data_IF_844468077394
#
_entry.id   IF_844468077394
#
_cell.length_a   1.000
_cell.length_b   1.000
_cell.length_c   1.000
_cell.angle_alpha   90.00
_cell.angle_beta   90.00
_cell.angle_gamma   90.00
#
_symmetry.space_group_name_H-M   'P 1'
#
loop_
_entity.id
_entity.type
_entity.pdbx_description
1 polymer ?
#
# COMPACT_ATOMS: atom_id res chain seq x y z
N UNK A 1 -12.91 -22.90 21.01
CA UNK A 1 -12.55 -23.34 22.42
C UNK A 1 -13.79 -23.18 22.42
N UNK A 2 -14.70 -23.69 23.12
CA UNK A 2 -16.29 -24.37 23.60
C UNK A 2 -15.96 -23.40 24.81
N UNK A 3 -16.98 -22.48 25.11
CA UNK A 3 -17.51 -21.64 26.18
C UNK A 3 -17.55 -22.29 27.68
N UNK A 4 -16.78 -22.83 28.60
CA UNK A 4 -17.25 -23.36 30.18
C UNK A 4 -18.38 -21.65 30.32
N UNK A 5 -19.28 -21.78 30.56
CA UNK A 5 -19.83 -21.49 31.31
C UNK A 5 -20.05 -21.43 32.89
N UNK A 6 -19.62 -20.62 33.80
CA UNK A 6 -19.59 -21.13 35.09
C UNK A 6 -20.83 -20.51 35.32
N UNK A 7 -22.01 -21.33 36.29
CA UNK A 7 -23.44 -21.33 36.47
C UNK A 7 -23.57 -19.65 37.45
N UNK A 8 -23.57 -18.87 36.97
CA UNK A 8 -23.97 -17.50 37.80
C UNK A 8 -23.76 -16.39 37.14
N UNK A 9 -22.98 -16.10 36.45
CA UNK A 9 -21.90 -15.25 35.63
C UNK A 9 -22.92 -14.64 33.80
N UNK A 10 -23.51 -14.00 33.62
CA UNK A 10 -23.81 -13.69 31.95
C UNK A 10 -23.85 -12.26 31.79
N UNK A 11 -22.17 -12.60 31.05
CA UNK A 11 -21.58 -11.48 30.38
C UNK A 11 -22.90 -10.72 29.52
N UNK A 12 -22.51 -9.08 29.08
CA UNK A 12 -23.10 -8.62 28.52
C UNK A 12 -23.43 -9.23 26.55
N UNK A 13 -24.67 -9.11 26.46
CA UNK A 13 -24.60 -9.68 24.94
C UNK A 13 -23.92 -9.28 23.48
N UNK A 14 -23.10 -9.78 22.79
CA UNK A 14 -22.18 -9.02 21.93
C UNK A 14 -23.36 -8.83 20.59
N UNK A 15 -23.10 -7.86 20.15
CA UNK A 15 -23.53 -7.10 18.63
C UNK A 15 -24.56 -8.40 18.05
N UNK A 16 -23.52 -9.41 17.39
CA UNK A 16 -23.91 -9.83 16.52
C UNK A 16 -25.58 -10.80 16.39
N UNK A 17 -25.84 -11.37 17.81
CA UNK A 17 -26.91 -11.82 18.68
C UNK A 17 -28.13 -10.79 18.55
N UNK A 18 -27.40 -9.61 18.64
CA UNK A 18 -28.94 -8.29 18.29
C UNK A 18 -29.26 -7.78 17.18
N UNK A 19 -28.32 -8.05 16.05
CA UNK A 19 -28.39 -8.19 14.63
C UNK A 19 -29.72 -9.60 14.63
N UNK A 20 -29.22 -10.48 14.72
CA UNK A 20 -30.06 -12.07 14.57
C UNK A 20 -31.39 -11.42 15.21
N UNK A 21 -31.71 -10.65 16.61
CA UNK A 21 -32.69 -10.71 17.22
C UNK A 21 -33.80 -9.57 16.35
N UNK A 22 -32.99 -8.26 16.12
CA UNK A 22 -34.03 -7.66 15.52
C UNK A 22 -34.65 -8.01 13.95
N UNK A 23 -34.22 -9.01 13.49
CA UNK A 23 -34.45 -9.82 12.07
C UNK A 23 -35.47 -10.40 12.47
N UNK A 24 -35.69 -11.31 14.15
CA UNK A 24 -36.92 -12.14 13.92
C UNK A 24 -38.18 -11.22 15.06
N UNK A 25 -38.17 -10.10 14.78
CA UNK A 25 -39.14 -9.25 15.54
C UNK A 25 -40.55 -9.21 14.19
N UNK A 26 -41.49 -8.76 14.77
CA UNK A 26 -42.81 -8.81 14.03
C UNK A 26 -42.52 -7.62 13.22
N UNK A 27 -43.26 -7.50 12.11
CA UNK A 27 -43.12 -6.55 11.19
C UNK A 27 -44.06 -5.46 11.15
N UNK A 28 -43.84 -4.07 12.12
CA UNK A 28 -44.77 -3.35 12.35
C UNK A 28 -44.49 -2.15 10.91
N UNK A 29 -45.20 -1.12 11.36
CA UNK A 29 -44.69 0.63 10.73
C UNK A 29 -43.13 0.49 11.59
N UNK A 30 -43.26 0.38 12.70
CA UNK A 30 -42.27 0.83 13.69
C UNK A 30 -41.00 0.09 13.11
N UNK A 31 -40.97 -1.49 13.72
CA UNK A 31 -40.13 -1.98 13.00
C UNK A 31 -39.03 -1.75 11.69
N UNK A 32 -39.79 -1.61 10.61
CA UNK A 32 -39.75 -1.42 9.93
C UNK A 32 -38.96 0.34 9.17
N UNK A 33 -39.27 1.19 10.04
CA UNK A 33 -38.68 2.35 9.42
C UNK A 33 -37.00 2.32 10.11
N UNK A 34 -36.52 3.53 9.37
CA UNK A 34 -34.87 3.24 9.43
C UNK A 34 -34.82 3.96 11.05
N UNK A 35 -35.06 4.26 11.62
CA UNK A 35 -34.97 4.84 13.05
C UNK A 35 -34.82 4.33 13.84
N UNK A 36 -35.66 2.65 13.89
CA UNK A 36 -35.55 0.99 14.57
C UNK A 36 -34.32 0.16 14.09
N UNK A 37 -33.59 0.74 13.00
CA UNK A 37 -32.00 0.16 12.76
C UNK A 37 -31.57 -0.11 13.57
N UNK A 38 -30.61 -1.07 13.79
CA UNK A 38 -28.88 -0.86 15.07
C UNK A 38 -28.38 0.22 14.14
N UNK A 39 -28.15 1.09 14.75
CA UNK A 39 -26.60 2.12 14.70
C UNK A 39 -25.79 1.43 13.61
N UNK A 40 -25.15 0.60 14.21
CA UNK A 40 -24.14 -0.43 14.19
C UNK A 40 -24.03 -0.91 12.54
N UNK A 41 -25.44 -1.65 12.91
CA UNK A 41 -25.72 -2.68 10.99
C UNK A 41 -26.46 -1.60 10.34
N UNK A 42 -26.59 -0.36 10.38
CA UNK A 42 -27.39 0.39 9.22
C UNK A 42 -26.47 1.00 8.43
N UNK A 43 -26.50 0.81 7.41
CA UNK A 43 -25.34 0.82 6.36
C UNK A 43 -25.97 2.15 5.59
N UNK A 44 -26.95 2.74 5.68
CA UNK A 44 -27.55 4.42 5.06
C UNK A 44 -26.94 5.32 6.71
N UNK A 45 -27.16 5.37 7.72
CA UNK A 45 -26.88 5.82 9.04
C UNK A 45 -24.99 6.24 8.28
N UNK A 46 -24.59 4.72 8.43
CA UNK A 46 -23.11 5.41 8.44
C UNK A 46 -22.28 5.57 7.49
N UNK A 47 -23.27 5.61 6.52
CA UNK A 47 -22.93 6.26 4.80
C UNK A 47 -23.27 8.13 4.96
N UNK A 48 -23.37 8.42 5.92
CA UNK A 48 -24.25 9.53 6.32
C UNK A 48 -22.93 10.67 6.44
N UNK A 49 -22.85 11.83 6.14
CA UNK A 49 -21.79 12.75 6.04
C UNK A 49 -21.61 13.20 7.75
N UNK A 50 -22.08 13.54 8.55
CA UNK A 50 -21.91 13.59 9.75
C UNK A 50 -20.80 12.36 10.57
N UNK A 51 -20.70 10.84 9.94
CA UNK A 51 -20.30 9.69 10.47
C UNK A 51 -18.85 9.46 9.44
N UNK A 52 -18.63 10.88 8.68
CA UNK A 52 -17.01 10.39 7.83
C UNK A 52 -15.80 10.29 8.68
N UNK A 53 -16.09 11.14 10.14
CA UNK A 53 -14.76 10.22 11.19
C UNK A 53 -15.22 9.25 11.32
N UNK A 54 -15.86 8.35 11.66
CA UNK A 54 -15.73 6.90 12.15
C UNK A 54 -15.56 6.20 10.69
N UNK A 55 -15.87 6.49 9.81
CA UNK A 55 -15.61 5.62 8.24
C UNK A 55 -14.35 6.14 8.03
N UNK A 56 -13.76 7.08 8.40
CA UNK A 56 -11.89 7.29 8.72
C UNK A 56 -11.62 6.31 9.37
N UNK A 57 -11.89 6.44 10.92
CA UNK A 57 -11.32 5.16 11.92
C UNK A 57 -11.57 3.77 11.78
N UNK A 58 -12.71 3.53 10.92
CA UNK A 58 -12.45 1.83 10.22
C UNK A 58 -11.69 1.56 9.60
N UNK A 59 -11.71 2.59 8.06
CA UNK A 59 -10.55 2.06 7.13
C UNK A 59 -9.01 2.44 7.93
N UNK A 60 -8.61 2.93 8.95
CA UNK A 60 -7.39 3.36 10.07
C UNK A 60 -7.35 1.44 10.59
N UNK A 61 -8.37 1.57 11.34
CA UNK A 61 -8.32 0.05 12.14
C UNK A 61 -8.09 -1.16 11.82
N UNK A 62 -9.35 -1.00 10.37
CA UNK A 62 -9.61 -2.48 9.53
C UNK A 62 -8.11 -3.12 9.14
N UNK A 63 -7.17 -2.13 8.44
CA UNK A 63 -5.76 -2.80 8.04
C UNK A 63 -5.00 -3.10 9.21
N UNK A 64 -4.80 -1.88 10.17
CA UNK A 64 -3.78 -2.00 11.03
C UNK A 64 -4.00 -3.49 12.35
N UNK A 65 -5.61 -3.90 12.41
CA UNK A 65 -5.96 -4.97 13.53
C UNK A 65 -5.54 -5.74 12.62
N UNK A 66 -5.65 -6.40 10.76
CA UNK A 66 -5.22 -7.22 10.38
C UNK A 66 -3.51 -7.68 10.13
N UNK A 67 -2.45 -6.21 9.98
CA UNK A 67 -1.49 -6.23 10.16
C UNK A 67 -1.05 -6.70 11.28
N UNK A 68 -1.41 -6.16 12.37
CA UNK A 68 -1.13 -6.74 13.57
C UNK A 68 -1.69 -8.25 14.04
N UNK A 69 -2.45 -8.81 13.60
CA UNK A 69 -3.12 -9.95 13.82
C UNK A 69 -1.83 -11.14 12.90
N UNK A 70 -1.14 -10.35 11.74
CA UNK A 70 -0.36 -11.13 11.17
C UNK A 70 0.97 -11.29 11.59
N UNK A 71 1.55 -10.32 12.35
CA UNK A 71 2.85 -9.64 13.26
C UNK A 71 3.54 -9.03 12.05
N UNK A 72 3.28 -8.38 11.91
CA UNK A 72 4.03 -7.55 9.89
C UNK A 72 4.28 -6.35 10.97
N UNK A 73 5.19 -5.91 11.31
CA UNK A 73 6.27 -5.23 12.01
C UNK A 73 6.97 -4.22 10.92
N UNK A 74 7.47 -4.44 9.76
CA UNK A 74 8.24 -3.76 8.71
C UNK A 74 7.29 -4.09 7.21
N UNK A 75 7.61 -3.18 6.69
CA UNK A 75 7.33 -3.28 5.39
C UNK A 75 8.58 -2.55 3.95
N UNK A 76 8.79 -3.10 2.70
CA UNK A 76 9.24 -2.20 2.26
C UNK A 76 8.36 -2.01 0.96
N UNK A 77 7.82 -0.64 0.80
CA UNK A 77 6.86 -0.03 0.21
C UNK A 77 7.72 0.03 -1.46
N UNK A 78 6.99 -0.15 -2.62
CA UNK A 78 6.85 -0.13 -4.06
C UNK A 78 6.12 0.50 -4.84
N UNK A 79 6.59 1.68 -4.94
CA UNK A 79 5.71 2.68 -5.82
C UNK A 79 6.44 2.59 -7.28
N UNK A 80 4.98 2.60 -8.49
CA UNK A 80 5.81 3.24 -9.49
C UNK A 80 4.87 3.23 -10.53
N UNK A 81 5.11 2.63 -12.19
CA UNK A 81 3.99 3.67 -13.05
C UNK A 81 3.03 2.28 -13.31
N UNK A 82 1.81 2.12 -13.07
CA UNK A 82 0.46 0.97 -13.05
C UNK A 82 0.47 1.01 -14.60
N UNK A 83 1.04 1.35 -15.83
CA UNK A 83 0.97 1.54 -17.00
C UNK A 83 2.63 0.62 -17.77
N UNK A 84 3.82 0.51 -17.27
CA UNK A 84 4.90 -0.37 -17.66
C UNK A 84 4.41 -1.68 -17.62
N UNK A 85 4.54 -2.08 -18.80
CA UNK A 85 4.06 -3.78 -19.53
C UNK A 85 5.29 -4.59 -18.72
N UNK A 86 5.12 -5.88 -18.71
CA UNK A 86 5.44 -6.92 -17.83
C UNK A 86 6.48 -6.98 -19.60
N UNK A 87 7.66 -7.39 -19.77
CA UNK A 87 8.46 -7.56 -20.65
C UNK A 87 8.00 -8.21 -21.92
N UNK A 88 8.14 -7.93 -23.01
CA UNK A 88 7.33 -8.75 -24.32
C UNK A 88 5.55 -8.56 -23.99
N UNK A 89 5.13 -7.97 -22.89
CA UNK A 89 3.76 -7.93 -22.64
C UNK A 89 3.47 -6.40 -24.11
N UNK A 90 1.95 -6.31 -23.84
CA UNK A 90 1.47 -5.07 -24.67
C UNK A 90 1.73 -3.47 -24.16
N UNK A 91 2.39 -2.53 -24.67
CA UNK A 91 2.03 -1.11 -24.28
C UNK A 91 1.06 -0.64 -24.16
N UNK A 92 -0.27 -1.44 -23.43
CA UNK A 92 -1.78 -1.12 -23.92
C UNK A 92 -1.98 0.60 -23.31
N UNK A 93 -1.64 1.12 -22.19
CA UNK A 93 -1.33 2.37 -21.98
C UNK A 93 -1.25 3.26 -22.99
N UNK A 94 -0.36 2.65 -24.09
CA UNK A 94 0.18 3.79 -25.64
C UNK A 94 -0.97 4.67 -25.77
N UNK A 95 -1.15 5.70 -26.49
CA UNK A 95 -1.52 6.49 -27.51
C UNK A 95 -1.15 6.57 -28.57
N UNK A 96 0.39 6.51 -28.73
CA UNK A 96 0.87 7.11 -30.22
C UNK A 96 2.86 6.23 -29.77
N UNK A 97 2.84 6.27 -30.99
CA UNK A 97 4.42 5.41 -31.05
C UNK A 97 5.77 5.54 -30.20
N UNK A 98 5.55 7.22 -29.77
CA UNK A 98 6.83 7.48 -29.18
C UNK A 98 6.47 7.02 -27.29
N UNK A 99 4.60 6.99 -27.44
CA UNK A 99 4.48 6.47 -25.71
C UNK A 99 4.80 4.87 -25.78
N UNK A 100 4.37 4.47 -26.59
CA UNK A 100 4.51 2.80 -27.31
C UNK A 100 6.40 2.39 -26.90
N UNK A 101 6.79 2.83 -27.95
CA UNK A 101 8.62 2.93 -27.65
C UNK A 101 9.12 3.39 -26.39
N UNK A 102 8.61 4.48 -25.40
CA UNK A 102 8.84 4.44 -24.12
C UNK A 102 8.40 3.33 -22.94
N UNK A 103 7.15 2.99 -23.09
CA UNK A 103 7.03 2.29 -22.56
C UNK A 103 7.72 0.75 -22.34
N UNK A 104 7.89 0.62 -24.19
CA UNK A 104 8.10 -0.93 -23.94
C UNK A 104 9.98 -0.76 -23.60
N UNK A 105 10.08 0.48 -23.82
CA UNK A 105 12.16 0.24 -22.63
C UNK A 105 11.81 0.28 -21.50
N UNK A 106 10.88 1.10 -20.79
CA UNK A 106 10.42 1.08 -19.73
C UNK A 106 10.57 -0.37 -18.76
N UNK A 107 9.82 -1.36 -19.67
CA UNK A 107 9.31 -2.83 -19.45
C UNK A 107 10.20 -3.52 -18.52
N UNK A 108 11.76 -2.98 -18.49
CA UNK A 108 12.90 -3.90 -17.89
C UNK A 108 12.21 -3.54 -16.32
N UNK A 109 12.20 -2.18 -16.00
CA UNK A 109 12.06 -2.24 -14.23
C UNK A 109 11.23 -3.29 -13.69
N UNK A 110 9.81 -3.44 -14.62
CA UNK A 110 9.03 -4.86 -13.99
C UNK A 110 9.91 -5.74 -13.29
N UNK A 111 11.01 -6.26 -14.43
CA UNK A 111 11.74 -7.30 -13.82
C UNK A 111 12.62 -7.09 -12.39
N UNK A 112 13.25 -5.72 -12.78
CA UNK A 112 13.57 -5.25 -11.50
C UNK A 112 13.21 -5.18 -10.35
N UNK A 113 12.12 -4.35 -10.71
CA UNK A 113 10.75 -3.95 -9.44
C UNK A 113 10.44 -5.93 -9.16
N UNK A 114 9.99 -6.89 -10.10
CA UNK A 114 10.16 -8.27 -9.78
C UNK A 114 11.43 -8.85 -8.82
N UNK A 115 12.66 -8.43 -9.31
CA UNK A 115 13.45 -9.50 -8.58
C UNK A 115 14.06 -8.79 -7.43
N UNK A 116 13.99 -7.16 -6.85
CA UNK A 116 13.70 -6.53 -5.69
C UNK A 116 12.57 -6.81 -4.83
N UNK A 117 11.71 -6.87 -5.38
CA UNK A 117 10.62 -7.77 -4.60
C UNK A 117 10.84 -8.96 -3.73
N UNK A 118 11.46 -9.77 -5.07
CA UNK A 118 12.02 -11.58 -4.26
C UNK A 118 12.90 -11.14 -3.28
N UNK A 119 13.78 -10.13 -3.41
CA UNK A 119 15.20 -10.06 -2.63
C UNK A 119 14.73 -9.55 -1.07
N UNK A 120 13.71 -8.81 -1.32
CA UNK A 120 12.96 -8.34 -0.08
C UNK A 120 12.38 -9.84 0.92
N UNK A 121 11.46 -10.45 0.17
CA UNK A 121 10.92 -11.19 0.33
C UNK A 121 11.53 -12.60 1.10
N UNK A 122 12.54 -13.21 0.35
CA UNK A 122 13.80 -13.75 1.28
C UNK A 122 13.98 -13.62 2.39
N UNK A 123 14.70 -12.20 2.19
CA UNK A 123 14.81 -11.88 3.60
C UNK A 123 13.72 -12.17 4.40
N UNK A 124 12.58 -11.69 4.15
CA UNK A 124 11.47 -11.53 5.09
C UNK A 124 11.27 -13.10 5.55
N UNK A 125 11.49 -13.63 5.11
CA UNK A 125 11.30 -14.98 4.80
C UNK A 125 12.36 -15.68 6.56
N UNK A 126 13.38 -15.13 6.94
CA UNK A 126 14.45 -15.62 7.69
C UNK A 126 13.57 -14.71 9.08
N UNK A 127 12.90 -13.84 8.70
CA UNK A 127 11.95 -12.96 10.11
C UNK A 127 10.68 -13.56 10.05
N UNK A 128 10.31 -15.00 9.38
CA UNK A 128 8.40 -15.70 9.76
C UNK A 128 7.77 -14.44 8.92
N UNK A 129 8.20 -13.44 7.95
CA UNK A 129 7.80 -12.86 7.15
C UNK A 129 7.15 -12.02 8.40
N UNK A 130 7.92 -11.22 9.12
CA UNK A 130 7.36 -9.79 10.27
C UNK A 130 7.98 -8.88 9.97
N UNK A 131 9.40 -8.87 8.66
CA UNK A 131 9.64 -7.38 8.79
C UNK A 131 10.14 -7.76 7.32
N UNK A 132 9.99 -6.44 6.48
CA UNK A 132 10.53 -6.01 5.29
C UNK A 132 9.67 -6.92 4.08
N UNK A 133 8.03 -7.01 4.66
CA UNK A 133 7.30 -7.26 3.41
C UNK A 133 6.96 -6.37 2.85
N UNK A 134 6.54 -7.14 1.38
CA UNK A 134 6.59 -6.38 0.46
C UNK A 134 5.18 -5.45 0.45
N UNK A 135 4.41 -4.38 0.39
CA UNK A 135 3.32 -3.43 0.32
C UNK A 135 3.50 -2.72 -1.24
N UNK A 136 2.27 -2.80 -1.88
CA UNK A 136 1.94 -1.84 -3.31
C UNK A 136 0.63 -1.60 -3.30
N UNK A 137 0.81 -0.98 -4.42
CA UNK A 137 -0.48 -0.27 -4.56
C UNK A 137 -1.68 -1.09 -5.00
N UNK A 138 -1.45 -2.70 -5.23
CA UNK A 138 -2.18 -3.68 -5.49
C UNK A 138 -2.88 -3.35 -7.23
N UNK A 139 -2.02 -2.30 -7.51
CA UNK A 139 -2.94 -2.09 -9.06
C UNK A 139 -2.24 -3.35 -10.08
N UNK A 140 -1.92 -3.24 -11.67
CA UNK A 140 -1.05 -3.47 -12.60
C UNK A 140 0.48 -2.95 -12.68
N UNK A 141 1.29 -3.38 -13.36
CA UNK A 141 2.72 -3.05 -14.16
C UNK A 141 3.16 -3.11 -12.73
N UNK A 142 4.33 -1.73 -12.28
CA UNK A 142 5.32 -2.27 -11.13
C UNK A 142 4.80 -2.77 -9.90
N UNK A 143 3.71 -2.35 -9.79
CA UNK A 143 3.00 -2.95 -8.55
C UNK A 143 2.19 -4.47 -8.59
N UNK A 144 2.53 -4.84 -9.64
CA UNK A 144 1.74 -6.17 -10.07
C UNK A 144 3.38 -6.67 -9.78
N UNK A 145 4.54 -6.24 -11.13
CA UNK A 145 5.86 -7.23 -10.39
C UNK A 145 6.50 -6.97 -9.38
N UNK A 146 6.04 -5.88 -8.17
CA UNK A 146 6.65 -6.44 -6.84
C UNK A 146 5.69 -7.26 -6.02
N UNK A 147 4.56 -7.48 -6.04
CA UNK A 147 3.20 -8.61 -5.72
C UNK A 147 3.90 -10.09 -5.80
N UNK A 148 4.00 -9.56 -7.35
CA UNK A 148 4.88 -11.05 -8.12
C UNK A 148 5.88 -11.76 -7.46
N UNK A 149 6.87 -10.78 -7.29
CA UNK A 149 8.37 -11.12 -7.01
C UNK A 149 8.46 -11.85 -5.55
N UNK A 150 7.45 -11.22 -4.53
CA UNK A 150 6.97 -11.86 -3.51
C UNK A 150 6.21 -13.51 -3.76
N UNK A 151 5.13 -13.55 -4.36
CA UNK A 151 4.91 -14.98 -4.87
C UNK A 151 5.61 -15.62 -5.38
N UNK A 152 6.62 -15.25 -6.32
CA UNK A 152 7.64 -16.24 -6.68
C UNK A 152 8.42 -17.04 -6.06
N UNK A 153 8.34 -16.94 -4.81
CA UNK A 153 9.23 -17.40 -3.63
C UNK A 153 7.93 -17.78 -2.26
N UNK A 154 7.42 -17.64 -2.49
CA UNK A 154 6.17 -18.13 -1.70
C UNK A 154 5.51 -17.27 -0.33
N UNK A 155 6.21 -16.10 -0.86
CA UNK A 155 5.91 -15.30 0.48
C UNK A 155 4.86 -14.04 0.65
N UNK A 156 4.32 -13.83 1.48
CA UNK A 156 2.99 -12.94 2.04
C UNK A 156 2.90 -11.48 1.11
N UNK A 157 2.98 -10.80 0.69
CA UNK A 157 2.36 -9.44 0.11
C UNK A 157 1.22 -8.71 0.17
N UNK A 158 1.58 -7.65 0.47
CA UNK A 158 0.24 -6.32 0.76
C UNK A 158 -0.34 -6.16 -0.71
N UNK A 159 -1.39 -5.63 -0.65
CA UNK A 159 -2.02 -4.81 -1.73
C UNK A 159 -2.70 -3.85 -0.98
N UNK A 160 -2.63 -2.14 -1.17
CA UNK A 160 -3.48 -1.25 -0.77
C UNK A 160 -3.93 -0.77 -1.80
N UNK A 161 -4.68 -1.59 -2.11
CA UNK A 161 -5.59 -1.07 -3.60
C UNK A 161 -6.46 0.29 -2.89
N UNK A 162 -7.49 0.99 -4.28
CA UNK A 162 -8.00 2.02 -3.71
C UNK A 162 -9.32 2.21 -4.60
N UNK A 163 -10.47 2.42 -4.16
CA UNK A 163 -12.15 2.67 -5.58
C UNK A 163 -11.77 3.76 -5.77
N UNK A 164 -11.46 3.21 -7.79
CA UNK A 164 -11.13 4.37 -8.48
C UNK A 164 -12.44 4.32 -9.74
N UNK A 165 -12.86 5.25 -10.44
CA UNK A 165 -14.23 4.96 -11.23
C UNK A 165 -13.92 4.34 -12.56
N UNK A 166 -12.88 3.95 -12.55
CA UNK A 166 -12.95 2.60 -14.02
C UNK A 166 -11.63 1.84 -12.52
N UNK A 167 -12.75 0.46 -12.32
CA UNK A 167 -12.13 -0.49 -11.42
C UNK A 167 -11.04 -0.77 -11.53
N UNK A 168 -9.90 -1.40 -11.00
CA UNK A 168 -9.12 -2.38 -11.41
C UNK A 168 -8.71 -3.68 -10.44
N UNK A 169 -9.07 -4.60 -10.71
CA UNK A 169 -9.30 -5.37 -9.87
C UNK A 169 -7.61 -5.61 -9.39
N UNK A 170 -7.53 -6.10 -8.29
CA UNK A 170 -6.65 -5.91 -7.53
C UNK A 170 -5.64 -7.15 -8.19
N UNK A 171 -4.14 -7.21 -8.37
CA UNK A 171 -3.39 -8.02 -9.20
C UNK A 171 -3.48 -9.74 -8.21
N UNK A 172 -3.66 -10.07 -9.27
CA UNK A 172 -4.08 -11.99 -8.61
C UNK A 172 -2.50 -12.14 -7.86
N UNK A 173 -1.58 -11.61 -7.77
CA UNK A 173 -0.21 -11.62 -7.22
C UNK A 173 -0.54 -10.74 -5.10
N UNK A 174 -1.48 -10.25 -5.11
CA UNK A 174 -1.67 -9.73 -3.67
C UNK A 174 -2.50 -11.21 -2.94
N UNK A 175 -1.29 -11.41 -1.85
CA UNK A 175 -1.92 -12.30 -0.57
C UNK A 175 -3.20 -12.12 -0.11
N UNK A 176 -4.38 -12.90 -0.41
CA UNK A 176 -5.63 -12.61 -0.39
C UNK A 176 -6.49 -12.36 1.53
N UNK A 177 -6.03 -12.44 1.82
CA UNK A 177 -6.12 -11.85 3.54
C UNK A 177 -4.99 -10.64 4.03
N UNK A 178 -4.25 -10.25 2.54
CA UNK A 178 -3.72 -8.65 2.91
C UNK A 178 -4.31 -7.81 1.91
N UNK A 179 -5.14 -8.17 1.00
CA UNK A 179 -5.58 -7.07 0.01
C UNK A 179 -6.90 -6.28 0.62
N UNK A 180 -6.72 -5.08 0.79
CA UNK A 180 -7.43 -4.19 1.01
C UNK A 180 -7.80 -3.26 0.40
N UNK A 181 -8.71 -2.80 0.71
CA UNK A 181 -9.41 -1.72 -0.67
C UNK A 181 -10.02 -0.11 0.37
N UNK A 182 -9.26 0.74 -0.21
CA UNK A 182 -9.61 2.09 0.67
C UNK A 182 -10.41 3.01 -0.01
N UNK A 183 -11.22 3.86 0.21
CA UNK A 183 -12.11 5.04 -0.18
C UNK A 183 -11.48 5.98 0.23
N UNK A 184 -10.38 6.37 1.24
CA UNK A 184 -10.08 7.69 1.52
C UNK A 184 -8.26 7.44 1.19
N UNK A 185 -7.97 8.32 0.03
CA UNK A 185 -6.58 8.67 -0.12
C UNK A 185 -5.51 9.12 1.44
N UNK A 186 -5.74 9.46 2.02
CA UNK A 186 -4.96 10.02 3.15
C UNK A 186 -4.68 8.73 4.14
N UNK A 187 -5.78 8.03 3.95
CA UNK A 187 -5.50 6.39 4.97
C UNK A 187 -4.90 6.09 4.76
N UNK A 188 -4.85 5.41 3.47
CA UNK A 188 -4.32 4.68 2.28
C UNK A 188 -2.66 4.97 2.16
N UNK A 189 -2.10 6.64 2.10
CA UNK A 189 -1.07 6.81 2.02
C UNK A 189 -0.28 6.67 3.56
N UNK A 190 -1.22 7.13 4.71
CA UNK A 190 -0.54 6.41 6.04
C UNK A 190 -0.32 5.14 6.18
N UNK A 191 -1.30 4.24 5.26
CA UNK A 191 -0.86 3.18 5.53
C UNK A 191 0.57 2.32 5.29
N UNK A 192 0.63 2.66 3.81
CA UNK A 192 2.54 2.61 3.37
C UNK A 192 3.44 3.38 4.09
N UNK A 193 3.66 4.33 4.98
CA UNK A 193 4.42 4.78 5.67
C UNK A 193 4.53 4.45 7.12
N UNK A 194 3.38 4.07 7.88
CA UNK A 194 3.43 3.61 9.25
C UNK A 194 4.96 2.56 9.59
N UNK A 195 4.24 1.56 8.40
CA UNK A 195 6.08 0.33 8.80
C UNK A 195 6.62 1.03 7.58
N UNK A 196 7.01 1.86 7.27
CA UNK A 196 8.06 1.75 5.67
C UNK A 196 9.52 1.68 6.35
N UNK A 197 10.31 0.79 6.21
CA UNK A 197 11.96 0.44 6.19
C UNK A 197 12.33 0.16 5.23
N UNK A 198 11.67 0.53 4.12
CA UNK A 198 12.74 0.89 2.63
C UNK A 198 11.47 1.55 2.07
N UNK A 199 11.49 2.72 0.85
CA UNK A 199 10.55 3.11 0.30
C UNK A 199 11.78 2.84 -1.51
N UNK A 200 11.29 2.04 -2.39
CA UNK A 200 11.36 2.11 -3.88
C UNK A 200 10.64 2.38 -4.65
N UNK A 201 10.98 3.52 -5.16
CA UNK A 201 10.10 4.62 -6.52
C UNK A 201 10.65 4.25 -7.60
N UNK A 202 9.80 3.23 -8.44
CA UNK A 202 10.32 3.35 -10.28
C UNK A 202 9.85 4.31 -10.89
N UNK A 203 10.08 3.79 -11.90
CA UNK A 203 9.49 5.23 -13.23
C UNK A 203 8.27 5.24 -13.14
N UNK A 204 7.42 6.48 -13.17
CA UNK A 204 5.78 6.40 -12.73
C UNK A 204 5.01 7.85 -13.23
N UNK A 205 4.20 7.88 -13.27
CA UNK A 205 3.17 8.85 -13.26
C UNK A 205 3.12 9.40 -12.14
N UNK A 206 1.76 10.56 -11.75
CA UNK A 206 1.38 11.43 -11.11
C UNK A 206 1.16 10.89 -9.85
N UNK A 207 0.71 9.32 -9.70
CA UNK A 207 0.74 8.55 -8.21
C UNK A 207 2.08 8.27 -7.61
N UNK A 208 2.92 7.79 -8.47
CA UNK A 208 4.29 7.92 -8.01
C UNK A 208 5.19 9.28 -7.51
N UNK A 209 4.76 10.18 -8.23
CA UNK A 209 5.52 11.43 -7.92
C UNK A 209 4.63 11.96 -6.54
N UNK A 210 3.32 12.11 -6.02
CA UNK A 210 2.43 12.08 -5.22
C UNK A 210 3.07 11.38 -3.81
N UNK A 211 3.12 10.10 -3.97
CA UNK A 211 4.56 9.39 -3.19
C UNK A 211 5.52 9.45 -2.46
N UNK A 212 5.94 9.47 -3.61
CA UNK A 212 7.48 10.12 -3.70
C UNK A 212 7.72 11.52 -2.91
N UNK A 213 6.88 12.73 -3.19
CA UNK A 213 7.53 13.99 -2.90
C UNK A 213 6.84 14.39 -1.26
N UNK A 214 5.72 13.00 -0.73
CA UNK A 214 5.12 13.13 0.50
C UNK A 214 5.66 12.18 1.29
N UNK A 215 6.63 11.19 1.00
CA UNK A 215 7.48 10.66 1.67
C UNK A 215 8.71 11.54 1.92
N UNK A 216 9.55 11.95 0.74
CA UNK A 216 10.34 13.11 1.19
C UNK A 216 10.12 13.90 1.86
N UNK A 217 9.32 14.91 1.41
CA UNK A 217 8.55 16.09 2.81
C UNK A 217 8.77 15.46 4.24
N UNK A 218 8.04 14.16 4.04
CA UNK A 218 8.23 13.44 5.86
C UNK A 218 9.15 13.33 6.30
N UNK A 219 9.68 12.87 5.85
CA UNK A 219 11.37 12.28 6.17
C UNK A 219 12.40 13.82 6.32
N UNK A 220 12.20 14.92 5.52
CA UNK A 220 12.77 16.16 5.21
C UNK A 220 12.03 17.00 6.90
N UNK A 221 11.04 16.95 6.83
CA UNK A 221 10.34 17.41 8.01
C UNK A 221 10.50 16.71 9.54
N UNK A 222 11.58 15.59 9.07
CA UNK A 222 11.65 14.80 10.60
C UNK A 222 10.07 13.95 10.83
N UNK A 223 9.27 14.00 10.48
CA UNK A 223 8.09 13.38 10.78
C UNK A 223 8.20 11.82 10.61
N UNK A 224 9.08 11.23 9.87
CA UNK A 224 9.01 10.29 9.51
C UNK A 224 11.00 10.15 9.72
N UNK A 225 11.24 8.65 10.41
CA UNK A 225 12.71 8.60 10.15
C UNK A 225 13.16 8.36 8.86
N UNK A 226 14.57 8.49 8.98
CA UNK A 226 15.02 8.17 7.22
C UNK A 226 14.85 7.01 7.39
N UNK A 227 14.88 6.36 6.37
CA UNK A 227 14.78 5.27 5.65
C UNK A 227 15.48 5.25 4.11
N UNK A 228 16.15 3.72 4.20
CA UNK A 228 16.39 3.70 2.58
C UNK A 228 15.33 4.23 1.23
N UNK A 229 15.68 5.21 0.97
CA UNK A 229 15.05 5.76 -0.09
C UNK A 229 15.54 5.39 -1.86
N UNK A 230 15.28 4.93 -2.94
CA UNK A 230 15.43 4.25 -3.80
C UNK A 230 14.59 4.76 -5.01
N UNK A 231 15.49 5.48 -5.76
CA UNK A 231 14.79 6.01 -7.27
C UNK A 231 15.60 5.49 -8.29
N UNK A 232 14.71 4.41 -8.61
CA UNK A 232 15.14 3.52 -10.10
C UNK A 232 15.11 4.33 -11.00
N UNK A 233 16.17 3.80 -11.88
CA UNK A 233 16.23 4.64 -12.95
C UNK A 233 16.63 6.41 -13.28
N UNK A 234 18.01 6.69 -12.89
CA UNK A 234 18.62 7.55 -13.08
C UNK A 234 18.13 8.25 -14.29
N UNK A 235 18.13 7.76 -15.24
CA UNK A 235 17.65 8.21 -16.75
C UNK A 235 16.38 9.17 -16.81
N UNK A 236 16.00 7.94 -16.17
CA UNK A 236 14.77 8.74 -16.49
C UNK A 236 14.20 9.56 -15.47
N UNK A 237 14.61 9.65 -13.99
CA UNK A 237 14.27 10.58 -13.05
C UNK A 237 15.06 11.99 -13.48
N UNK A 238 16.46 12.07 -13.77
CA UNK A 238 16.81 13.12 -14.40
C UNK A 238 16.15 14.25 -15.09
N UNK A 239 15.65 13.71 -16.05
CA UNK A 239 14.47 14.45 -17.49
C UNK A 239 13.02 14.84 -16.49
N UNK A 240 12.87 13.92 -15.28
CA UNK A 240 11.47 14.34 -14.86
C UNK A 240 11.26 15.40 -13.94
N UNK A 241 12.48 15.59 -13.13
CA UNK A 241 12.89 16.39 -12.35
C UNK A 241 14.45 16.76 -12.07
N UNK A 242 14.66 18.19 -12.22
CA UNK A 242 15.99 18.30 -11.47
C UNK A 242 16.16 19.11 -10.19
N UNK A 243 16.57 17.83 -9.54
CA UNK A 243 16.75 17.87 -7.87
C UNK A 243 17.94 18.90 -7.53
N UNK A 244 18.66 19.17 -7.92
CA UNK A 244 19.65 20.16 -7.83
C UNK A 244 19.55 21.60 -8.21
N UNK A 245 18.71 21.72 -9.41
CA UNK A 245 17.74 23.23 -9.51
C UNK A 245 17.18 23.32 -8.41
N UNK A 246 16.44 22.41 -7.58
CA UNK A 246 15.36 22.47 -5.92
C UNK A 246 16.39 23.63 -4.88
N UNK A 247 17.68 22.89 -4.92
CA UNK A 247 18.34 23.61 -4.15
C UNK A 247 18.82 24.62 -4.48
N UNK A 248 19.29 24.96 -6.21
CA UNK A 248 19.83 26.05 -6.42
C UNK A 248 19.00 27.16 -6.49
N UNK A 249 18.17 26.53 -6.58
CA UNK A 249 16.45 27.66 -6.09
C UNK A 249 16.36 28.45 -4.53
N UNK A 250 16.88 27.65 -4.10
CA UNK A 250 16.76 27.97 -2.88
C UNK A 250 15.34 26.86 -1.90
N UNK A 251 14.84 26.27 -3.09
CA UNK A 251 13.21 25.47 -2.56
C UNK A 251 13.45 24.38 -1.55
N UNK A 252 14.45 23.71 -1.22
CA UNK A 252 14.77 22.65 -0.89
C UNK A 252 16.77 23.02 -0.42
N UNK A 253 17.22 22.70 0.51
CA UNK A 253 18.17 22.54 1.48
C UNK A 253 18.98 21.86 0.17
N UNK A 254 20.68 22.59 0.02
CA UNK A 254 21.74 21.53 -0.62
C UNK A 254 21.62 20.28 -0.35
N UNK A 255 21.51 19.94 1.27
CA UNK A 255 21.58 18.64 1.87
C UNK A 255 20.18 17.91 1.63
N UNK A 256 18.84 18.28 0.69
CA UNK A 256 18.22 17.31 0.48
C UNK A 256 18.32 16.41 -0.31
N UNK A 257 19.08 16.36 -1.30
CA UNK A 257 19.36 15.58 -2.55
C UNK A 257 19.84 14.47 -1.86
N UNK A 258 20.21 14.65 -0.45
CA UNK A 258 20.93 13.15 -0.36
C UNK A 258 20.03 12.46 0.78
N UNK A 259 19.02 12.54 0.22
CA UNK A 259 17.49 11.91 0.92
C UNK A 259 17.35 10.43 0.26
N UNK A 260 17.71 10.74 -1.20
CA UNK A 260 17.74 9.45 -2.05
C UNK A 260 18.45 9.11 -2.31
N UNK A 261 18.51 7.64 -2.95
CA UNK A 261 19.82 6.94 -3.55
C UNK A 261 19.53 6.83 -4.91
N UNK A 262 19.99 7.27 -5.92
CA UNK A 262 19.74 6.16 -7.15
C UNK A 262 20.25 5.27 -7.68
N UNK A 263 19.58 4.39 -8.38
CA UNK A 263 19.82 2.70 -8.30
C UNK A 263 19.29 2.53 -9.81
N UNK A 264 19.92 1.82 -10.43
CA UNK A 264 19.74 1.19 -11.34
C UNK A 264 18.96 -0.31 -11.48
N UNK A 265 19.57 -0.97 -10.94
CA UNK A 265 19.26 -2.58 -10.33
C UNK A 265 18.82 -2.86 -8.84
N UNK A 266 17.85 -4.33 -8.77
CA UNK A 266 17.66 -4.55 -7.66
C UNK A 266 18.66 -5.08 -6.82
N UNK A 267 19.70 -5.52 -7.17
CA UNK A 267 20.81 -5.94 -6.53
C UNK A 267 21.72 -4.96 -5.67
N UNK A 268 22.01 -3.62 -6.00
CA UNK A 268 22.35 -2.03 -6.33
C UNK A 268 21.25 -1.70 -4.94
N UNK A 269 19.90 -1.61 -4.90
CA UNK A 269 18.97 -1.25 -4.42
C UNK A 269 19.14 -2.10 -3.16
N UNK A 270 19.03 -3.41 -3.12
CA UNK A 270 19.20 -4.35 -2.04
C UNK A 270 20.48 -4.02 -1.31
N UNK A 271 21.69 -3.49 -1.62
CA UNK A 271 23.21 -3.33 -1.32
C UNK A 271 22.76 -2.36 -0.24
N UNK A 272 21.84 -1.10 -0.59
CA UNK A 272 21.86 -0.18 0.04
C UNK A 272 21.29 -0.20 1.39
N UNK A 273 19.82 -1.10 1.13
CA UNK A 273 19.08 -1.47 2.09
C UNK A 273 20.08 -1.93 3.38
N UNK A 274 20.65 -3.29 3.29
CA UNK A 274 21.90 -4.39 3.92
C UNK A 274 22.57 -3.22 4.27
N UNK A 275 23.22 -2.32 3.72
CA UNK A 275 24.10 -1.35 4.46
C UNK A 275 23.88 -0.65 5.62
N UNK A 276 22.78 -0.13 5.08
CA UNK A 276 22.15 0.88 6.14
C UNK A 276 21.52 0.09 7.33
N UNK A 277 20.97 -1.11 7.58
CA UNK A 277 20.54 -1.80 8.33
C UNK A 277 21.59 -3.41 8.85
N UNK A 278 22.42 -3.05 8.41
CA UNK A 278 23.71 -3.99 8.36
C UNK A 278 23.21 -5.76 9.19
N UNK A 279 22.66 -5.71 7.49
CA UNK A 279 22.24 -7.28 6.89
C UNK A 279 23.02 -8.23 6.42
#
# INVERSE_FOLDING_TARGET
>A
MADRQEPGWKALVRSPKDIEQAQQIPRTPQTLAPAYRLAFDDKEFLCREELRPVRLQLELLKTEMILQERGIRSTVVMFGGARIPEPGGDAWAARNATQKKNLEALAHYYDEARKFARLASEYSATTYHREMVVVTGGGPGVMEAGNRGADDVGAPSIGLNIVLPHEQAPNEYVTPGLCFNFHYFAIRKMHFLMRAKAIAIFPGGFGTLDEMFESLTLIQTKRMEPVPFLLFGKDFWSKVINFDALADHGTISPDDTDLFHHVDTADEAWGVIRNHYKL
#
